data_IF_472973976042
#
_entry.id   IF_472973976042
#
_cell.length_a   1.000
_cell.length_b   1.000
_cell.length_c   1.000
_cell.angle_alpha   90.00
_cell.angle_beta   90.00
_cell.angle_gamma   90.00
#
_symmetry.space_group_name_H-M   'P 1'
#
loop_
_entity.id
_entity.type
_entity.pdbx_description
1 polymer ?
#
# COMPACT_ATOMS: atom_id res chain seq x y z
N UNK A 1 9.90 12.36 -5.61
CA UNK A 1 8.86 11.89 -5.06
C UNK A 1 8.40 12.35 -5.40
N UNK A 2 6.81 11.64 -6.00
CA UNK A 2 5.23 12.21 -6.19
C UNK A 2 4.56 11.97 -5.14
N UNK A 3 3.78 13.27 -4.80
CA UNK A 3 2.65 12.99 -3.60
C UNK A 3 1.49 12.66 -4.03
N UNK A 4 0.50 12.05 -3.88
CA UNK A 4 -0.80 11.77 -4.42
C UNK A 4 -1.32 11.91 -2.95
N UNK A 5 -2.97 12.61 -3.19
CA UNK A 5 -4.01 12.28 -2.03
C UNK A 5 -4.94 11.64 -2.69
N UNK A 6 -5.25 10.60 -1.73
CA UNK A 6 -6.44 9.47 -1.81
C UNK A 6 -7.67 9.97 -0.85
N UNK A 7 -9.00 9.44 -1.37
CA UNK A 7 -10.00 9.16 -0.86
C UNK A 7 -10.00 7.61 -0.36
N UNK A 8 -10.26 7.00 0.55
CA UNK A 8 -10.07 6.00 1.19
C UNK A 8 -11.15 5.60 2.08
N UNK A 9 -12.55 4.75 1.77
CA UNK A 9 -14.01 4.94 2.97
C UNK A 9 -13.15 4.17 4.18
N UNK A 10 -13.75 4.89 5.51
CA UNK A 10 -12.96 4.12 6.51
C UNK A 10 -13.12 3.35 6.74
N UNK A 11 -14.51 1.97 6.55
CA UNK A 11 -14.50 0.84 6.71
C UNK A 11 -13.08 -0.15 6.22
N UNK A 12 -12.94 0.66 5.11
CA UNK A 12 -11.59 0.24 4.18
C UNK A 12 -10.46 0.48 5.49
N UNK A 13 -10.22 1.38 5.44
CA UNK A 13 -9.15 1.95 6.21
C UNK A 13 -9.02 1.34 7.32
N UNK A 14 -10.77 0.74 8.34
CA UNK A 14 -9.93 0.19 9.62
C UNK A 14 -9.45 -1.65 8.84
N UNK A 15 -9.74 -1.85 8.30
CA UNK A 15 -9.25 -3.08 7.76
C UNK A 15 -7.70 -3.27 7.78
N UNK A 16 -7.30 -2.11 6.97
CA UNK A 16 -5.98 -1.89 6.80
C UNK A 16 -5.07 -1.48 8.11
N UNK A 17 -5.77 -1.01 8.68
CA UNK A 17 -4.98 -0.06 10.05
C UNK A 17 -5.24 -2.07 10.70
N UNK A 18 -6.16 -2.14 11.05
CA UNK A 18 -6.00 -3.89 12.02
C UNK A 18 -5.11 -4.89 11.70
N UNK A 19 -5.32 -5.03 10.30
CA UNK A 19 -4.55 -6.52 9.78
C UNK A 19 -3.06 -6.21 9.21
N UNK A 20 -2.73 -4.62 9.29
CA UNK A 20 -1.71 -4.48 8.29
C UNK A 20 -0.82 -3.49 8.52
N UNK A 21 -1.19 -2.56 10.00
CA UNK A 21 -0.60 -1.88 11.11
C UNK A 21 0.38 -2.24 11.68
N UNK A 22 1.73 -2.59 11.78
CA UNK A 22 2.76 -3.30 13.00
C UNK A 22 3.55 -4.40 11.77
N UNK A 23 3.08 -4.96 10.74
CA UNK A 23 3.33 -6.21 9.72
C UNK A 23 4.41 -5.62 8.95
N UNK A 24 3.47 -5.10 8.34
CA UNK A 24 3.62 -4.31 6.74
C UNK A 24 4.45 -2.92 7.15
N UNK A 25 4.53 -2.07 8.14
CA UNK A 25 4.72 -0.50 8.02
C UNK A 25 3.83 -0.02 9.34
N UNK A 26 4.98 1.18 9.96
CA UNK A 26 3.83 1.52 11.32
C UNK A 26 3.70 3.07 10.83
N UNK A 27 3.60 4.05 9.31
CA UNK A 27 2.56 5.06 9.17
C UNK A 27 2.38 4.67 8.02
N UNK A 28 0.99 5.23 7.87
CA UNK A 28 0.11 5.08 6.61
C UNK A 28 0.68 5.04 5.26
N UNK A 29 1.42 6.12 4.86
CA UNK A 29 2.16 6.28 3.71
C UNK A 29 2.70 4.76 3.47
N UNK A 30 3.69 4.72 4.67
CA UNK A 30 4.85 3.25 4.65
C UNK A 30 3.55 2.00 3.92
N UNK A 31 2.25 2.06 4.81
CA UNK A 31 1.31 0.82 4.62
C UNK A 31 1.13 0.88 3.24
N UNK A 32 0.53 1.89 2.68
CA UNK A 32 -0.11 2.05 1.47
C UNK A 32 0.76 1.77 0.06
N UNK A 33 2.03 2.75 0.13
CA UNK A 33 3.26 2.24 -0.58
C UNK A 33 3.62 0.62 -0.67
N UNK A 34 4.02 -0.43 0.64
CA UNK A 34 3.61 -1.59 0.37
C UNK A 34 2.76 -2.25 -0.02
N UNK A 35 1.22 -2.05 0.40
CA UNK A 35 0.22 -2.65 -0.65
C UNK A 35 0.59 -2.15 -2.42
N UNK A 36 1.01 -0.70 -2.55
CA UNK A 36 0.87 -0.90 -3.77
C UNK A 36 2.06 -1.45 -4.33
N UNK A 37 3.31 -1.76 -4.21
CA UNK A 37 4.85 -2.50 -4.54
C UNK A 37 4.22 -3.79 -4.50
N UNK A 38 3.50 -4.02 -3.47
CA UNK A 38 2.91 -5.90 -3.63
C UNK A 38 2.19 -6.06 -4.35
N UNK A 39 0.88 -5.28 -4.90
CA UNK A 39 0.29 -5.67 -6.39
C UNK A 39 0.71 -5.54 -7.38
N UNK A 40 1.79 -4.62 -7.51
CA UNK A 40 2.94 -4.23 -8.67
C UNK A 40 3.33 -5.66 -8.96
N UNK A 41 4.30 -6.07 -7.93
CA UNK A 41 4.92 -7.09 -7.95
C UNK A 41 4.00 -8.25 -8.86
N UNK A 42 3.11 -8.96 -7.70
CA UNK A 42 1.73 -9.94 -7.58
C UNK A 42 1.46 -9.97 -9.49
N UNK A 43 1.29 -8.88 -10.09
CA UNK A 43 0.90 -8.26 -11.46
C UNK A 43 1.94 -8.60 -12.33
N UNK A 44 3.74 -9.05 -12.27
CA UNK A 44 4.40 -8.67 -12.49
C UNK A 44 5.03 -7.54 -13.43
N UNK A 45 4.10 -6.53 -12.71
CA UNK A 45 4.47 -5.34 -13.72
C UNK A 45 6.14 -4.21 -12.91
N UNK A 46 6.72 -4.83 -12.09
CA UNK A 46 7.32 -5.19 -11.73
C UNK A 46 9.06 -5.84 -12.07
N UNK A 47 8.54 -6.87 -13.15
CA UNK A 47 9.36 -7.52 -13.77
C UNK A 47 9.41 -7.08 -15.55
N UNK A 48 8.68 -6.44 -15.74
CA UNK A 48 8.62 -6.02 -16.83
C UNK A 48 9.65 -4.78 -17.57
N UNK A 49 10.69 -4.47 -16.18
CA UNK A 49 11.78 -3.59 -16.07
C UNK A 49 13.04 -4.70 -16.65
N UNK A 50 13.35 -5.91 -17.66
CA UNK A 50 14.98 -5.59 -18.30
C UNK A 50 15.37 -4.63 -17.87
#
# INVERSE_FOLDING_TARGET
>A
MKRVLVSIPDGAWEIIEKELKGKIGERDSEIVRNIVLAYLSEKGYLKKKG
#
